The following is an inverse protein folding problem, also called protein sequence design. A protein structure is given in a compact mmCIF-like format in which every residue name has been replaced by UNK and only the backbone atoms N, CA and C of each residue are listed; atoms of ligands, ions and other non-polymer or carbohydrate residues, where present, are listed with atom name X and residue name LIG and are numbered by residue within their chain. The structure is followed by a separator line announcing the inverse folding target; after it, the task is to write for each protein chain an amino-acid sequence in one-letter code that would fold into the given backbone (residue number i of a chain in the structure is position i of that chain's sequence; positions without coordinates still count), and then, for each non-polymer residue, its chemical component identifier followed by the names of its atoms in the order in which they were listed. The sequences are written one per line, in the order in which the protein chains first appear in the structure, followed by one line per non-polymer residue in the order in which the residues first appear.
data_IF_522768169473
#
_entry.id   IF_522768169473
#
_cell.length_a   1.000
_cell.length_b   1.000
_cell.length_c   1.000
_cell.angle_alpha   90.00
_cell.angle_beta   90.00
_cell.angle_gamma   90.00
#
_symmetry.space_group_name_H-M   'P 1'
#
loop_
_entity.id
_entity.type
_entity.pdbx_description
1 polymer ?
#
# COMPACT_ATOMS: atom_id res chain seq x y z
N UNK A 1 15.43 -3.08 12.26
CA UNK A 1 14.15 -3.12 12.73
C UNK A 1 13.64 -4.05 11.98
N UNK A 2 12.76 -5.03 12.07
CA UNK A 2 11.93 -5.70 11.93
C UNK A 2 10.88 -5.68 11.30
N UNK A 3 10.36 -6.28 10.39
CA UNK A 3 9.06 -5.76 9.11
C UNK A 3 8.12 -5.24 10.25
N UNK A 4 6.60 -4.66 10.38
CA UNK A 4 5.72 -4.57 11.05
C UNK A 4 4.84 -5.43 10.58
N UNK A 5 4.17 -5.63 11.84
CA UNK A 5 2.73 -6.77 11.94
C UNK A 5 1.59 -6.21 11.90
N UNK A 6 0.67 -7.05 10.81
CA UNK A 6 -1.03 -6.81 10.94
C UNK A 6 -1.32 -7.20 12.38
N UNK A 7 -1.95 -5.80 12.84
CA UNK A 7 -2.28 -5.82 14.38
C UNK A 7 -3.66 -7.04 14.26
N UNK A 8 -4.25 -7.50 13.21
CA UNK A 8 -5.29 -8.57 13.10
C UNK A 8 -4.84 -10.05 13.02
N UNK A 9 -3.54 -10.09 11.96
CA UNK A 9 -3.30 -11.58 12.36
C UNK A 9 -1.56 -11.73 12.37
N UNK A 10 -0.94 -10.67 12.80
CA UNK A 10 0.53 -11.06 13.68
C UNK A 10 1.57 -11.32 12.10
N UNK A 11 1.04 -11.06 11.17
CA UNK A 11 1.75 -11.47 10.30
C UNK A 11 2.53 -10.57 9.46
N UNK A 12 3.95 -10.42 8.85
CA UNK A 12 4.55 -9.17 8.59
C UNK A 12 3.48 -8.34 7.47
N UNK A 13 4.04 -6.81 7.71
CA UNK A 13 3.27 -6.24 6.20
C UNK A 13 4.74 -5.56 5.55
N UNK A 14 4.44 -4.87 4.25
CA UNK A 14 5.61 -4.58 3.90
C UNK A 14 5.24 -2.65 3.10
N UNK A 15 4.45 -2.12 3.81
CA UNK A 15 4.20 -0.80 3.54
C UNK A 15 3.89 -0.50 2.25
N UNK A 16 3.28 -1.55 1.26
CA UNK A 16 3.01 -1.43 -0.23
C UNK A 16 1.49 -0.47 -0.27
N UNK A 17 1.40 0.91 -0.98
CA UNK A 17 0.35 1.19 -0.85
C UNK A 17 -0.75 0.88 -1.70
N UNK A 18 -1.82 0.15 -1.34
CA UNK A 18 -3.06 -0.52 -1.37
C UNK A 18 -2.91 -1.84 -1.57
N UNK A 19 -1.92 -2.61 -0.47
CA UNK A 19 -1.83 -4.01 -0.21
C UNK A 19 -2.25 -3.91 1.09
N UNK A 20 -1.54 -2.63 2.31
CA UNK A 20 -1.33 -2.49 3.25
C UNK A 20 -1.83 -1.12 4.27
N UNK A 21 -2.26 -0.62 4.67
CA UNK A 21 -2.96 0.17 5.43
C UNK A 21 -2.50 0.53 7.14
N UNK A 22 -1.89 2.15 7.09
CA UNK A 22 -1.42 2.28 8.97
C UNK A 22 -2.64 3.33 9.19
N UNK A 23 -3.58 2.75 10.62
CA UNK A 23 -3.71 3.99 11.34
C UNK A 23 -3.03 4.42 12.73
N UNK A 24 -2.45 5.80 12.72
CA UNK A 24 -1.51 6.30 13.33
C UNK A 24 -2.48 6.64 14.55
N UNK A 25 -2.01 6.53 15.33
CA UNK A 25 -2.49 6.83 16.95
C UNK A 25 -3.35 7.83 17.10
N UNK A 26 -2.76 9.41 16.61
CA UNK A 26 -3.37 10.91 16.96
C UNK A 26 -4.64 10.52 15.65
N UNK A 27 -5.01 9.90 14.90
CA UNK A 27 -6.46 9.99 14.49
C UNK A 27 -7.44 9.37 15.56
N UNK A 28 -7.20 8.81 16.47
CA UNK A 28 -8.10 8.20 17.64
C UNK A 28 -8.61 9.54 18.18
N UNK A 29 -9.88 9.47 18.56
CA UNK A 29 -10.48 10.57 19.50
C UNK A 29 -11.50 10.36 19.84
N UNK A 30 -11.64 10.37 21.90
CA UNK A 30 -13.05 9.66 22.67
C UNK A 30 -12.75 8.32 22.15
N UNK A 31 -11.68 7.54 22.21
CA UNK A 31 -11.76 6.02 22.02
C UNK A 31 -12.31 5.42 20.68
N UNK A 32 -12.13 6.29 19.41
CA UNK A 32 -12.84 6.22 18.17
C UNK A 32 -11.89 6.23 17.01
N UNK A 33 -11.00 5.20 16.09
CA UNK A 33 -11.29 4.28 15.97
C UNK A 33 -10.93 3.34 17.83
N UNK A 34 -10.80 2.03 17.98
CA UNK A 34 -10.25 1.97 19.02
C UNK A 34 -9.16 2.14 19.26
N UNK A 35 -8.16 1.75 20.24
CA UNK A 35 -6.64 2.29 20.39
C UNK A 35 -6.03 1.27 20.05
N UNK A 36 -6.80 -0.34 20.36
CA UNK A 36 -6.07 -1.61 19.87
C UNK A 36 -5.92 -1.65 18.30
N UNK A 37 -6.98 -0.94 17.67
CA UNK A 37 -7.10 -1.02 16.30
C UNK A 37 -5.58 -0.41 15.35
N UNK A 38 -4.51 0.76 16.39
CA UNK A 38 -4.23 1.64 15.63
C UNK A 38 -2.57 0.70 15.14
N UNK A 39 -2.26 0.86 14.39
CA UNK A 39 -0.95 -0.03 13.73
C UNK A 39 -1.01 -0.39 11.58
N UNK A 40 -0.70 -1.05 11.62
CA UNK A 40 -0.47 -1.85 10.45
C UNK A 40 -1.21 -2.60 9.87
N UNK A 41 -2.01 -2.63 8.95
CA UNK A 41 -2.96 -3.65 8.53
C UNK A 41 -2.72 -4.30 7.03
N UNK A 42 -3.31 -5.04 6.60
CA UNK A 42 -3.30 -5.94 5.40
C UNK A 42 -4.91 -5.65 4.84
N UNK A 43 -4.97 -4.55 3.89
CA UNK A 43 -6.28 -4.66 3.02
C UNK A 43 -7.28 -5.29 3.24
N UNK A 44 -6.70 -6.40 2.94
CA UNK A 44 -7.99 -7.87 3.43
C UNK A 44 -8.35 -7.97 4.75
N UNK A 45 -7.21 -7.78 5.64
CA UNK A 45 -7.95 -8.04 7.24
C UNK A 45 -8.41 -6.73 7.60
N UNK A 46 -8.42 -5.60 6.98
CA UNK A 46 -8.78 -4.15 7.67
C UNK A 46 -10.46 -4.61 6.90
N UNK A 47 -10.49 -5.42 5.78
CA UNK A 47 -11.80 -5.05 5.13
C UNK A 47 -12.85 -6.03 5.93
N UNK A 48 -12.57 -7.45 6.34
CA UNK A 48 -12.59 -8.49 7.33
C UNK A 48 -13.38 -7.77 8.41
N UNK A 49 -12.61 -6.66 8.79
CA UNK A 49 -12.76 -6.05 10.19
C UNK A 49 -14.35 -5.34 10.32
N UNK A 50 -14.47 -5.53 11.63
CA UNK A 50 -15.48 -4.60 12.26
C UNK A 50 -14.95 -3.12 12.19
N UNK A 51 -14.01 -2.70 12.57
CA UNK A 51 -12.96 -1.56 13.12
C UNK A 51 -13.01 -1.21 11.52
N UNK A 52 -13.23 -1.01 10.41
CA UNK A 52 -13.12 -0.35 8.95
C UNK A 52 -13.93 0.73 9.12
N UNK A 53 -15.18 0.78 9.80
CA UNK A 53 -15.86 1.89 9.77
C UNK A 53 -15.30 3.32 10.76
N UNK A 54 -15.18 2.87 11.16
CA UNK A 54 -14.15 3.37 12.55
C UNK A 54 -12.96 4.58 11.88
N UNK A 55 -12.20 3.49 11.49
CA UNK A 55 -11.36 4.01 10.70
C UNK A 55 -11.27 5.34 9.52
N UNK A 56 -12.63 4.37 8.45
CA UNK A 56 -13.29 5.51 7.47
C UNK A 56 -13.67 6.92 8.24
N UNK A 57 -14.55 6.86 9.21
CA UNK A 57 -15.12 8.16 9.57
C UNK A 57 -13.87 9.06 10.13
N UNK A 58 -12.77 8.25 10.95
CA UNK A 58 -11.83 9.38 11.61
C UNK A 58 -10.75 9.73 10.51
N UNK A 59 -10.96 8.78 9.76
CA UNK A 59 -9.84 9.40 8.52
C UNK A 59 -10.57 10.54 7.66
N UNK A 60 -11.65 10.46 7.50
CA UNK A 60 -12.86 11.73 6.63
C UNK A 60 -12.63 12.61 7.33
N UNK A 61 -12.77 12.84 9.19
CA UNK A 61 -12.76 14.05 9.75
C UNK A 61 -11.19 14.51 9.79
N UNK A 62 -10.24 13.47 9.72
CA UNK A 62 -8.59 14.21 9.63
C UNK A 62 -8.54 15.43 8.82
N UNK A 63 -8.79 14.33 7.54
CA UNK A 63 -8.67 14.99 6.36
C UNK A 63 -9.71 16.34 5.78
N UNK A 64 -10.95 16.31 6.33
CA UNK A 64 -11.92 17.60 6.26
C UNK A 64 -11.53 18.64 7.11
N UNK A 65 -11.46 17.93 8.55
CA UNK A 65 -11.37 19.32 9.54
C UNK A 65 -10.06 19.89 9.83
N UNK A 66 -9.15 19.17 9.85
CA UNK A 66 -8.13 18.63 10.40
C UNK A 66 -6.87 19.54 8.93
N UNK A 67 -7.24 18.66 8.20
CA UNK A 67 -6.09 19.31 6.88
C UNK A 67 -6.63 19.92 5.93
N UNK A 68 -7.87 20.13 5.87
CA UNK A 68 -8.64 21.35 5.20
C UNK A 68 -8.85 20.46 3.78
N UNK A 69 -9.21 19.39 3.42
CA UNK A 69 -9.80 18.25 1.83
C UNK A 69 -11.83 19.06 2.05
N UNK A 70 -11.73 18.85 0.58
CA UNK A 70 -12.71 19.37 0.56
C UNK A 70 -12.94 17.64 0.08
N UNK A 71 -14.57 17.49 0.44
CA UNK A 71 -15.15 16.52 -0.26
C UNK A 71 -15.74 16.60 -1.51
N UNK A 72 -15.05 16.15 -2.71
CA UNK A 72 -15.64 16.34 -4.00
C UNK A 72 -16.61 14.98 -4.73
N UNK A 73 -16.45 13.57 -3.85
CA UNK A 73 -17.68 13.08 -4.50
C UNK A 73 -18.02 12.04 -3.09
N UNK A 74 -18.85 11.04 -3.22
CA UNK A 74 -19.55 9.82 -2.15
C UNK A 74 -20.16 8.99 -3.41
N UNK A 75 -19.59 7.52 -3.14
CA UNK A 75 -20.01 6.40 -3.48
C UNK A 75 -20.57 5.57 -2.85
N UNK A 76 -21.17 4.18 -3.62
CA UNK A 76 -21.55 3.14 -2.45
C UNK A 76 -20.19 2.77 -1.84
N UNK A 77 -19.03 2.47 -1.73
CA UNK A 77 -17.94 2.49 -1.47
C UNK A 77 -16.67 3.07 -1.12
N UNK A 78 -16.84 4.30 -1.34
CA UNK A 78 -15.56 5.84 -1.26
C UNK A 78 -15.91 6.71 -1.18
N UNK A 79 -15.14 7.50 0.14
CA UNK A 79 -15.19 8.77 -0.40
C UNK A 79 -13.81 9.42 -0.46
N UNK A 80 -14.47 10.32 -1.39
CA UNK A 80 -13.39 10.94 -2.14
C UNK A 80 -13.05 12.42 -1.93
N UNK A 81 -12.03 12.68 -1.58
CA UNK A 81 -11.45 13.93 -0.99
C UNK A 81 -10.04 14.58 -2.09
N UNK A 82 -9.81 16.04 -1.88
CA UNK A 82 -9.25 16.83 -2.89
C UNK A 82 -9.01 17.83 -1.89
N UNK A 83 -7.20 18.62 -1.72
CA UNK A 83 -7.13 19.64 -1.31
C UNK A 83 -6.70 20.44 -2.24
N UNK A 84 -6.41 22.12 -1.58
CA UNK A 84 -5.91 22.77 -3.00
C UNK A 84 -4.48 22.95 -3.83
N UNK A 85 -4.13 21.65 -3.26
CA UNK A 85 -3.02 21.55 -4.02
C UNK A 85 -3.12 20.45 -5.22
N UNK A 86 -4.62 20.35 -5.47
CA UNK A 86 -5.15 18.97 -6.41
C UNK A 86 -4.90 18.12 -6.07
N UNK A 87 -3.77 17.21 -4.65
CA UNK A 87 -4.49 15.98 -4.41
C UNK A 87 -5.66 15.25 -4.02
N UNK A 88 -5.47 14.09 -4.58
CA UNK A 88 -7.30 13.77 -4.45
C UNK A 88 -6.67 12.18 -3.85
N UNK A 89 -7.21 12.02 -3.09
CA UNK A 89 -7.48 10.93 -2.07
C UNK A 89 -8.45 10.27 -1.62
N UNK A 90 -9.23 8.84 -2.15
CA UNK A 90 -9.98 8.30 -1.93
C UNK A 90 -10.37 7.20 -0.23
N UNK A 91 -10.92 7.35 0.49
CA UNK A 91 -11.10 6.81 1.83
C UNK A 91 -12.40 5.45 1.28
N UNK A 92 -12.06 4.24 1.37
CA UNK A 92 -13.04 2.98 1.39
C UNK A 92 -13.82 3.00 2.94
N UNK A 93 -15.45 2.82 2.77
CA UNK A 93 -16.04 2.53 3.89
C UNK A 93 -15.50 1.57 5.12
N UNK A 94 -14.64 0.58 4.67
CA UNK A 94 -13.87 0.17 5.62
C UNK A 94 -12.52 0.43 6.29
N UNK A 95 -12.08 1.61 5.21
CA UNK A 95 -11.18 2.81 6.40
C UNK A 95 -9.96 2.28 5.31
N UNK A 96 -9.56 1.88 4.40
CA UNK A 96 -8.63 1.68 3.66
C UNK A 96 -8.60 3.16 3.01
N UNK A 97 -7.35 3.86 2.57
CA UNK A 97 -7.38 4.47 1.54
C UNK A 97 -6.10 4.38 0.48
N UNK A 98 -6.65 4.93 -0.59
CA UNK A 98 -6.06 5.00 -1.84
C UNK A 98 -5.60 6.51 -2.13
N UNK A 99 -4.46 6.98 -2.45
CA UNK A 99 -4.12 8.08 -3.50
C UNK A 99 -4.62 8.43 -4.99
N UNK A 100 -4.88 9.11 -5.24
CA UNK A 100 -5.45 8.69 -6.62
C UNK A 100 -5.07 9.98 -7.92
N UNK A 101 -3.77 10.21 -7.12
CA UNK A 101 -2.69 10.71 -7.87
C UNK A 101 -1.73 10.11 -8.52
N UNK A 102 -1.40 10.04 -9.74
CA UNK A 102 -0.37 9.24 -10.11
C UNK A 102 0.57 10.05 -11.05
N UNK A 103 1.74 9.31 -11.26
CA UNK A 103 2.83 9.79 -12.38
C UNK A 103 1.84 9.62 -14.05
N UNK A 104 2.79 10.08 -14.62
CA UNK A 104 2.03 9.98 -16.48
C UNK A 104 2.41 8.71 -17.04
N UNK A 105 1.76 7.74 -16.02
CA UNK A 105 2.00 6.27 -16.80
C UNK A 105 0.59 5.92 -17.04
N UNK A 106 0.18 4.92 -18.01
CA UNK A 106 -0.95 4.63 -18.97
C UNK A 106 -1.83 3.83 -17.84
N UNK A 107 -2.86 4.45 -17.01
CA UNK A 107 -3.35 3.32 -17.03
C UNK A 107 -3.72 1.93 -17.68
N UNK A 108 -3.43 0.89 -17.30
CA UNK A 108 -4.04 -0.35 -17.66
C UNK A 108 -5.15 -0.76 -17.19
N UNK A 109 -6.11 -1.12 -18.01
CA UNK A 109 -7.46 -1.60 -17.61
C UNK A 109 -7.64 -3.28 -17.41
N UNK A 110 -8.55 -3.07 -16.26
CA UNK A 110 -8.11 -4.59 -15.93
C UNK A 110 -9.56 -4.83 -15.33
N UNK A 111 -10.47 -5.90 -15.40
CA UNK A 111 -11.85 -6.35 -14.28
C UNK A 111 -12.00 -5.59 -13.27
N UNK A 112 -12.65 -4.52 -13.11
CA UNK A 112 -13.28 -3.71 -11.91
C UNK A 112 -12.81 -2.40 -11.83
N UNK A 113 -11.72 -2.40 -13.00
CA UNK A 113 -11.07 -1.03 -12.94
C UNK A 113 -9.99 -0.85 -13.88
N UNK A 114 -8.79 -0.36 -12.79
CA UNK A 114 -8.02 0.03 -13.75
C UNK A 114 -6.33 -0.46 -12.82
N UNK A 115 -5.35 -0.79 -13.10
CA UNK A 115 -4.14 -0.66 -12.71
C UNK A 115 -3.35 0.28 -13.48
N UNK A 116 -3.13 1.34 -12.10
CA UNK A 116 -2.15 2.84 -12.37
C UNK A 116 -0.59 2.28 -12.56
N UNK A 117 -0.18 2.86 -13.03
CA UNK A 117 1.44 1.76 -13.55
C UNK A 117 2.54 2.67 -12.12
N UNK A 118 3.37 1.29 -11.58
CA UNK A 118 5.01 1.31 -11.63
C UNK A 118 5.10 2.64 -10.89
N UNK A 119 5.09 2.06 -9.38
CA UNK A 119 5.65 3.38 -8.09
C UNK A 119 7.30 2.76 -8.71
N UNK A 120 8.31 3.63 -9.02
CA UNK A 120 9.61 3.30 -8.92
C UNK A 120 10.03 3.81 -8.25
N UNK A 121 10.53 3.19 -7.27
CA UNK A 121 11.01 3.89 -5.93
C UNK A 121 12.06 2.74 -5.28
N UNK A 122 13.19 3.51 -4.28
CA UNK A 122 14.18 3.07 -3.66
C UNK A 122 13.32 2.09 -2.24
N UNK A 123 13.50 1.02 -2.27
CA UNK A 123 12.67 -0.17 -0.98
C UNK A 123 13.59 -0.88 -0.66
N UNK A 124 13.01 -0.69 1.05
CA UNK A 124 14.61 -1.06 1.66
C UNK A 124 13.48 -2.39 2.31
N UNK A 125 14.17 -3.56 2.51
CA UNK A 125 13.93 -4.68 3.01
C UNK A 125 14.42 -4.91 4.44
N UNK A 126 14.21 -5.50 5.48
CA UNK A 126 15.09 -6.07 6.43
C UNK A 126 13.90 -7.48 6.83
N UNK A 127 14.34 -8.50 6.99
CA UNK A 127 14.32 -9.91 7.26
C UNK A 127 14.85 -10.44 8.06
N UNK A 128 13.83 -11.07 8.88
CA UNK A 128 14.85 -11.84 9.88
C UNK A 128 15.16 -13.06 9.25
N UNK A 129 15.17 -13.52 8.20
CA UNK A 129 15.52 -15.04 7.59
C UNK A 129 16.72 -14.39 6.51
N UNK A 130 17.57 -14.83 7.23
CA UNK A 130 18.91 -14.48 6.69
C UNK A 130 19.05 -15.31 4.92
N UNK A 131 18.17 -16.74 5.37
CA UNK A 131 18.08 -17.23 4.39
C UNK A 131 17.40 -16.99 2.99
N UNK A 132 16.30 -16.42 3.24
CA UNK A 132 15.28 -15.50 2.32
C UNK A 132 15.99 -14.18 1.59
N UNK A 133 16.74 -13.75 2.70
CA UNK A 133 17.54 -12.23 2.39
C UNK A 133 18.34 -13.65 1.19
N UNK A 134 19.79 -14.10 1.52
CA UNK A 134 20.41 -14.66 0.48
C UNK A 134 20.10 -15.54 -1.08
N UNK A 135 18.43 -15.95 -0.87
CA UNK A 135 17.89 -16.49 -2.20
C UNK A 135 17.30 -14.88 -2.70
N UNK A 136 16.83 -13.72 -2.35
CA UNK A 136 16.66 -12.79 -3.17
C UNK A 136 17.44 -12.22 -3.59
N UNK A 137 18.89 -11.78 -2.50
CA UNK A 137 20.29 -11.23 -3.42
C UNK A 137 20.65 -12.11 -4.55
N UNK A 138 20.85 -13.66 -4.51
CA UNK A 138 20.95 -14.30 -5.06
C UNK A 138 20.23 -14.20 -6.52
N UNK A 139 19.21 -14.14 -6.48
CA UNK A 139 18.24 -14.27 -7.60
C UNK A 139 18.25 -12.79 -8.26
N UNK A 140 18.30 -11.40 -7.33
CA UNK A 140 18.78 -10.53 -8.39
C UNK A 140 19.83 -10.11 -9.18
N UNK A 141 20.95 -10.71 -8.13
CA UNK A 141 22.01 -10.75 -8.60
C UNK A 141 21.88 -11.73 -10.42
N UNK A 142 21.65 -13.02 -9.80
CA UNK A 142 21.65 -13.98 -11.63
C UNK A 142 20.46 -13.34 -12.80
N UNK A 143 19.55 -12.94 -12.17
CA UNK A 143 18.52 -12.38 -13.04
C UNK A 143 18.04 -11.13 -13.31
N UNK A 144 18.86 -10.34 -12.43
CA UNK A 144 18.22 -8.79 -12.25
C UNK A 144 16.70 -8.55 -11.73
N UNK A 145 15.94 -9.97 -11.20
CA UNK A 145 14.41 -9.44 -10.79
C UNK A 145 14.17 -9.88 -9.93
N UNK A 146 13.39 -10.42 -8.91
CA UNK A 146 12.73 -10.91 -7.91
C UNK A 146 10.92 -10.52 -7.75
N UNK A 147 10.35 -11.60 -8.15
CA UNK A 147 8.71 -11.22 -8.01
C UNK A 147 8.16 -10.96 -6.91
N UNK A 148 7.50 -10.07 -6.57
CA UNK A 148 6.88 -9.55 -5.33
C UNK A 148 5.82 -11.18 -4.84
N UNK A 149 4.88 -11.88 -5.64
CA UNK A 149 4.29 -12.40 -5.34
C UNK A 149 5.18 -13.52 -4.81
N UNK A 150 6.50 -13.64 -5.09
CA UNK A 150 7.13 -14.50 -4.60
C UNK A 150 7.81 -14.55 -3.10
N UNK A 151 7.84 -13.31 -2.64
CA UNK A 151 7.87 -12.44 -1.48
C UNK A 151 6.72 -12.95 -0.68
N UNK A 152 5.62 -12.13 -1.35
CA UNK A 152 4.53 -12.52 -0.08
C UNK A 152 4.30 -13.93 -0.44
N UNK A 153 4.58 -15.16 -0.64
CA UNK A 153 4.24 -16.53 -0.18
C UNK A 153 5.38 -17.13 0.35
N UNK A 154 6.39 -16.35 0.32
CA UNK A 154 7.94 -16.84 1.50
C UNK A 154 7.53 -16.40 2.81
N UNK A 155 6.92 -14.34 2.68
CA UNK A 155 6.56 -14.58 4.01
C UNK A 155 5.21 -15.12 4.84
N UNK A 156 4.07 -15.48 4.04
CA UNK A 156 3.48 -16.57 4.66
C UNK A 156 2.32 -15.53 4.23
N UNK A 157 2.14 -14.44 3.60
CA UNK A 157 1.12 -13.12 3.51
C UNK A 157 0.59 -13.60 1.92
N UNK A 158 0.85 -14.47 1.43
CA UNK A 158 -0.16 -14.54 -0.20
C UNK A 158 -1.11 -14.41 -0.34
N UNK A 159 -2.06 -14.94 0.77
CA UNK A 159 -3.52 -14.81 0.76
C UNK A 159 -3.90 -13.73 1.27
N UNK A 160 -3.34 -12.62 1.95
CA UNK A 160 -3.28 -11.57 2.48
C UNK A 160 -3.53 -10.59 1.55
N UNK A 161 -2.82 -11.07 0.50
CA UNK A 161 -3.15 -9.65 -0.89
C UNK A 161 -4.48 -9.32 -1.55
N UNK A 162 -4.85 -8.08 -1.25
CA UNK A 162 -6.08 -7.24 -1.65
C UNK A 162 -6.40 -7.54 -3.44
N UNK A 163 -5.54 -7.26 -4.04
CA UNK A 163 -5.69 -6.72 -5.26
C UNK A 163 -4.61 -7.66 -6.28
N UNK A 164 -4.53 -9.12 -5.94
CA UNK A 164 -3.27 -9.39 -6.99
C UNK A 164 -3.27 -9.40 -8.17
N UNK A 165 -4.50 -8.58 -9.11
CA UNK A 165 -4.10 -8.58 -10.79
C UNK A 165 -2.92 -6.86 -10.63
N UNK A 166 -3.30 -6.24 -9.24
CA UNK A 166 -2.26 -4.83 -9.17
C UNK A 166 -0.61 -5.52 -9.47
N UNK A 167 -0.57 -6.79 -8.95
CA UNK A 167 0.86 -7.45 -8.44
C UNK A 167 0.94 -8.57 -8.89
N UNK A 168 0.25 -8.64 -10.20
CA UNK A 168 0.74 -9.61 -11.33
C UNK A 168 2.09 -9.49 -12.09
N UNK A 169 2.78 -8.16 -12.43
CA UNK A 169 3.50 -7.67 -12.78
C UNK A 169 4.57 -7.19 -11.38
N UNK A 170 4.36 -6.94 -10.41
CA UNK A 170 5.40 -6.52 -9.59
C UNK A 170 6.48 -7.19 -8.93
N UNK A 171 7.28 -6.19 -9.17
CA UNK A 171 9.00 -6.79 -8.44
C UNK A 171 10.13 -6.02 -8.70
N UNK A 172 10.79 -6.99 -7.42
CA UNK A 172 12.08 -6.07 -7.18
C UNK A 172 12.99 -6.12 -8.13
N UNK A 173 13.68 -4.71 -8.81
CA UNK A 173 14.88 -4.93 -9.82
C UNK A 173 16.08 -4.39 -8.79
N UNK A 174 17.18 -5.37 -9.71
CA UNK A 174 18.67 -5.23 -8.84
C UNK A 174 18.98 -3.89 -9.41
N UNK A 175 20.01 -2.94 -8.43
CA UNK A 175 20.47 -1.61 -8.85
C UNK A 175 21.54 -1.87 -8.04
N UNK A 176 22.68 -1.25 -8.75
CA UNK A 176 24.27 -1.45 -8.18
C UNK A 176 24.53 -0.63 -7.36
N UNK A 177 24.00 0.25 -7.23
CA UNK A 177 24.00 1.66 -6.31
C UNK A 177 23.32 1.03 -4.87
N UNK A 178 22.46 0.73 -4.96
CA UNK A 178 21.27 -0.10 -4.00
C UNK A 178 21.63 -1.62 -3.34
N UNK A 179 22.68 -2.08 -4.35
CA UNK A 179 22.86 -3.61 -3.71
C UNK A 179 24.86 -3.52 -2.77
N UNK A 180 25.12 -1.76 -3.06
CA UNK A 180 25.94 -1.78 -1.81
C UNK A 180 25.62 -1.55 -0.59
N UNK A 181 24.38 -1.56 -0.46
CA UNK A 181 23.93 -1.36 1.09
C UNK A 181 23.36 -2.98 1.68
N UNK A 182 23.66 -3.63 0.54
CA UNK A 182 23.05 -5.08 0.78
C UNK A 182 24.01 -5.70 2.14
N UNK A 183 23.36 -6.63 3.10
CA UNK A 183 23.56 -7.03 4.45
C UNK A 183 23.36 -8.53 5.06
N UNK A 184 23.63 -8.90 5.58
CA UNK A 184 23.12 -10.43 5.51
C UNK A 184 21.19 -10.72 6.51
N UNK A 185 20.77 -9.21 6.52
CA UNK A 185 19.55 -9.22 6.76
C UNK A 185 18.76 -8.00 6.35
N UNK A 186 19.34 -7.71 5.41
CA UNK A 186 18.54 -6.70 4.17
C UNK A 186 19.21 -6.87 2.80
N UNK A 187 18.01 -6.53 2.07
CA UNK A 187 18.00 -5.99 0.90
C UNK A 187 17.27 -4.62 0.31
N UNK A 188 18.82 -4.18 -0.41
CA UNK A 188 17.67 -2.55 -1.28
C UNK A 188 17.68 -2.76 -2.91
N UNK A 189 16.69 -2.33 -3.20
CA UNK A 189 16.16 -2.84 -4.57
C UNK A 189 15.37 -1.89 -4.86
N UNK A 190 15.40 -1.57 -6.08
CA UNK A 190 14.27 -1.04 -7.16
C UNK A 190 13.10 -1.54 -6.76
N UNK A 191 11.86 -0.98 -6.65
CA UNK A 191 11.01 -1.53 -6.40
C UNK A 191 9.39 -1.38 -7.18
N UNK A 192 9.17 -1.88 -8.58
CA UNK A 192 8.28 -1.71 -9.28
C UNK A 192 6.98 -2.74 -8.86
N UNK A 193 5.64 -1.66 -8.53
CA UNK A 193 4.03 -2.33 -8.31
C UNK A 193 3.28 -1.01 -9.00
N UNK A 194 2.19 -1.97 -9.23
CA UNK A 194 1.12 -1.06 -9.56
C UNK A 194 0.12 -0.70 -8.30
N UNK A 195 -1.01 -0.32 -8.77
CA UNK A 195 -2.10 0.38 -7.56
C UNK A 195 -3.62 -0.64 -8.51
N UNK A 196 -4.39 -0.98 -7.54
CA UNK A 196 -5.54 -1.15 -8.11
C UNK A 196 -6.32 0.13 -7.75
N UNK A 197 -6.61 0.93 -9.35
CA UNK A 197 -8.14 1.58 -8.62
C UNK A 197 -9.66 1.35 -9.15
N UNK A 198 -10.62 0.51 -8.54
CA UNK A 198 -12.10 0.83 -8.96
C UNK A 198 -12.32 1.51 -10.10
N UNK A 199 -13.20 0.80 -10.75
CA UNK A 199 -13.63 1.21 -11.68
C UNK A 199 -15.08 3.33 -11.24
N UNK A 200 -15.06 3.05 -10.06
CA UNK A 200 -16.02 4.26 -9.52
C UNK A 200 -15.29 5.59 -9.28
N UNK A 201 -13.82 4.62 -9.10
CA UNK A 201 -12.73 5.95 -8.60
C UNK A 201 -12.17 6.41 -9.77
N UNK A 202 -11.96 5.21 -10.91
CA UNK A 202 -11.50 6.19 -12.38
C UNK A 202 -11.65 7.51 -12.54
N UNK A 203 -13.02 8.28 -12.69
CA UNK A 203 -13.10 9.56 -13.15
C UNK A 203 -12.24 10.42 -11.99
N UNK A 204 -11.81 10.54 -10.80
CA UNK A 204 -11.42 10.80 -10.14
C UNK A 204 -9.40 10.86 -10.09
N UNK A 205 -9.27 9.94 -11.47
CA UNK A 205 -7.51 9.55 -11.32
C UNK A 205 -7.11 10.65 -11.77
N UNK A 206 -6.13 11.79 -10.96
CA UNK A 206 -5.62 12.72 -11.67
C UNK A 206 -3.78 12.83 -11.97
N UNK A 207 -3.39 13.39 -12.72
CA UNK A 207 -1.83 13.75 -13.01
C UNK A 207 -0.93 14.22 -12.08
N UNK A 208 0.17 13.80 -11.28
CA UNK A 208 0.80 14.43 -10.12
C UNK A 208 1.18 15.59 -11.22
N UNK A 209 1.16 16.65 -10.41
CA UNK A 209 1.67 18.11 -11.10
C UNK A 209 3.43 18.38 -10.18
N UNK A 210 4.39 18.30 -11.48
CA UNK A 210 5.09 18.58 -10.92
C UNK A 210 5.84 20.09 -10.80
#
# INVERSE_FOLDING_TARGET
MSLPTCVACDLPVLELGGQFDKLDSFLIERGSPPEESAGWWHVTCLRASDVGGAWHDARVRNFTRVRGFERVAETASWTVLRDRRRKVLAIGRSGELVELVFGRNRPRPVEGGVVVSRVEEEYHLQLDSAALVQEIQDTLTSTSVYPLLALFAALGIGEKVADRIALSQALLRHDEGLAAMWHAKSISARLEYGVFVPSDLEPYVGERVR
#
